data_IF_085446198232
#
_entry.id   IF_085446198232
#
_cell.length_a   1.000
_cell.length_b   1.000
_cell.length_c   1.000
_cell.angle_alpha   90.00
_cell.angle_beta   90.00
_cell.angle_gamma   90.00
#
_symmetry.space_group_name_H-M   'P 1'
#
loop_
_entity.id
_entity.type
_entity.pdbx_description
1 polymer ?
#
# COMPACT_ATOMS: atom_id res chain seq x y z
N UNK A 1 -4.57 -32.68 -19.22
CA UNK A 1 -4.39 -32.51 -17.49
C UNK A 1 -3.59 -33.49 -17.23
N UNK A 2 -3.22 -34.36 -17.27
CA UNK A 2 -2.26 -35.20 -16.67
C UNK A 2 -0.70 -35.23 -17.53
N UNK A 3 -0.47 -34.19 -18.53
CA UNK A 3 0.80 -33.94 -18.92
C UNK A 3 1.34 -32.41 -18.26
N UNK A 4 0.17 -31.53 -17.74
CA UNK A 4 0.32 -30.27 -16.86
C UNK A 4 0.89 -30.58 -15.31
N UNK A 5 -0.20 -32.11 -14.16
CA UNK A 5 0.30 -32.22 -13.25
C UNK A 5 1.79 -32.94 -13.24
N UNK A 6 1.96 -33.82 -13.96
CA UNK A 6 3.53 -34.17 -13.98
C UNK A 6 4.40 -33.08 -14.09
N UNK A 7 4.32 -32.29 -15.13
CA UNK A 7 5.71 -31.04 -15.40
C UNK A 7 4.89 -30.18 -14.26
N UNK A 8 4.65 -29.80 -13.72
CA UNK A 8 4.24 -29.42 -11.66
C UNK A 8 4.79 -29.45 -11.01
N UNK A 9 4.75 -31.72 -10.84
CA UNK A 9 5.57 -32.24 -10.00
C UNK A 9 7.16 -32.50 -10.36
N UNK A 10 7.65 -31.91 -11.46
CA UNK A 10 8.74 -31.95 -11.86
C UNK A 10 9.55 -30.56 -11.68
N UNK A 11 8.66 -29.55 -11.45
CA UNK A 11 9.09 -28.07 -11.32
C UNK A 11 9.24 -28.02 -9.75
N UNK A 12 8.42 -28.77 -8.86
CA UNK A 12 8.22 -28.92 -7.62
C UNK A 12 9.45 -29.99 -7.34
N UNK A 13 10.10 -31.08 -7.87
CA UNK A 13 11.47 -32.01 -7.56
C UNK A 13 12.61 -31.47 -7.93
N UNK A 14 12.33 -30.50 -9.30
CA UNK A 14 13.81 -29.74 -9.36
C UNK A 14 13.64 -28.45 -8.58
N UNK A 15 12.98 -27.84 -7.71
CA UNK A 15 13.29 -26.80 -6.94
C UNK A 15 12.71 -25.54 -7.90
N UNK A 16 12.30 -25.09 -8.80
CA UNK A 16 11.95 -24.34 -9.74
C UNK A 16 10.60 -23.70 -9.62
N UNK A 17 9.78 -24.21 -9.12
CA UNK A 17 8.38 -24.26 -7.97
C UNK A 17 8.73 -23.20 -6.81
N UNK A 18 8.23 -22.08 -7.48
CA UNK A 18 8.83 -21.16 -6.40
C UNK A 18 7.42 -19.86 -5.97
N UNK A 19 7.11 -19.95 -4.87
CA UNK A 19 6.15 -19.30 -4.32
C UNK A 19 6.41 -17.56 -4.73
N UNK A 20 7.22 -17.59 -4.58
CA UNK A 20 8.13 -16.21 -5.32
C UNK A 20 8.86 -16.21 -6.42
N UNK A 21 8.76 -15.04 -6.88
CA UNK A 21 10.21 -14.56 -7.66
C UNK A 21 11.07 -14.32 -6.60
N UNK A 22 12.47 -14.84 -7.21
CA UNK A 22 13.49 -14.48 -6.43
C UNK A 22 14.04 -12.59 -6.32
N UNK A 23 13.50 -11.89 -6.64
CA UNK A 23 13.53 -10.62 -6.49
C UNK A 23 12.12 -10.06 -5.35
N UNK A 24 11.07 -11.12 -5.29
CA UNK A 24 9.92 -10.36 -4.55
C UNK A 24 9.89 -11.53 -3.43
N UNK A 25 10.37 -11.11 -2.30
CA UNK A 25 10.37 -11.76 -0.71
C UNK A 25 9.83 -12.01 -0.54
N UNK A 26 9.01 -12.84 0.42
CA UNK A 26 7.98 -11.84 1.61
C UNK A 26 8.15 -10.85 2.48
N UNK A 27 9.17 -10.61 2.63
CA UNK A 27 9.26 -9.74 3.63
C UNK A 27 9.43 -8.35 2.67
N UNK A 28 9.63 -8.25 1.40
CA UNK A 28 9.33 -7.12 0.20
C UNK A 28 7.79 -6.66 0.34
N UNK A 29 6.67 -7.90 0.41
CA UNK A 29 5.20 -7.78 0.42
C UNK A 29 5.20 -7.27 1.67
N UNK A 30 5.84 -7.70 2.38
CA UNK A 30 5.37 -7.48 3.74
C UNK A 30 5.45 -5.82 4.03
N UNK A 31 6.48 -5.83 3.47
CA UNK A 31 6.88 -3.94 3.78
C UNK A 31 6.10 -3.20 2.90
N UNK A 32 5.41 -3.53 2.13
CA UNK A 32 4.38 -3.17 1.10
C UNK A 32 3.15 -2.73 1.70
N UNK A 33 2.73 -3.79 2.24
CA UNK A 33 1.40 -3.92 3.24
C UNK A 33 1.72 -2.99 4.62
N UNK A 34 2.66 -3.15 4.99
CA UNK A 34 2.78 -2.13 6.62
C UNK A 34 2.69 -0.70 5.79
N UNK A 35 3.25 -0.05 4.82
CA UNK A 35 3.19 1.32 4.36
C UNK A 35 1.86 1.03 4.04
N UNK A 36 1.09 0.30 3.05
CA UNK A 36 -0.45 0.40 3.39
C UNK A 36 -1.28 0.52 4.85
N UNK A 37 -1.28 -0.67 5.44
CA UNK A 37 -1.54 0.01 7.18
C UNK A 37 -1.11 1.38 7.45
N UNK A 38 0.00 1.81 7.64
CA UNK A 38 0.30 2.87 8.11
C UNK A 38 -0.32 4.56 7.05
N UNK A 39 -0.71 4.08 6.19
CA UNK A 39 -1.37 5.48 5.09
C UNK A 39 -3.09 5.09 5.95
N UNK A 40 -3.65 4.05 5.48
CA UNK A 40 -4.58 4.04 6.19
C UNK A 40 -5.14 4.44 7.64
N UNK A 41 -4.11 4.50 8.70
CA UNK A 41 -4.37 4.50 10.30
C UNK A 41 -3.69 5.86 10.39
N UNK A 42 -2.88 7.22 9.13
CA UNK A 42 -2.92 8.17 8.98
C UNK A 42 -4.03 9.16 8.70
N UNK A 43 -4.94 8.09 7.53
CA UNK A 43 -6.34 8.82 7.33
C UNK A 43 -7.25 8.78 8.18
N UNK A 44 -7.47 7.47 9.40
CA UNK A 44 -8.36 7.67 10.74
C UNK A 44 -7.73 8.53 11.74
N UNK A 45 -6.88 8.65 11.75
CA UNK A 45 -5.83 9.90 12.86
C UNK A 45 -6.39 11.18 12.53
N UNK A 46 -6.00 11.47 11.10
CA UNK A 46 -6.42 12.92 10.40
C UNK A 46 -7.93 13.39 11.01
N UNK A 47 -8.69 11.71 10.17
CA UNK A 47 -10.31 12.35 10.70
C UNK A 47 -10.70 12.31 11.84
N UNK A 48 -10.01 11.62 12.93
CA UNK A 48 -10.66 11.92 14.08
C UNK A 48 -9.65 13.88 14.83
N UNK A 49 -9.19 14.02 14.56
CA UNK A 49 -8.38 15.10 14.79
C UNK A 49 -9.13 16.05 14.29
N UNK A 50 -9.79 15.81 13.01
CA UNK A 50 -10.66 17.31 12.55
C UNK A 50 -11.56 16.84 13.15
N UNK A 51 -12.62 15.82 13.59
CA UNK A 51 -13.46 15.50 14.83
C UNK A 51 -13.34 16.61 15.67
N UNK A 52 -11.73 16.54 16.33
CA UNK A 52 -12.00 16.76 17.71
C UNK A 52 -11.84 18.29 17.58
N UNK A 53 -11.01 19.20 16.66
CA UNK A 53 -11.25 20.09 16.37
C UNK A 53 -12.41 20.82 16.51
N UNK A 54 -13.54 19.92 15.89
CA UNK A 54 -14.93 20.07 15.67
C UNK A 54 -15.69 20.50 16.75
N UNK A 55 -15.44 19.21 17.90
CA UNK A 55 -15.59 18.94 19.28
C UNK A 55 -15.66 20.36 20.47
N UNK A 56 -14.33 20.47 20.33
CA UNK A 56 -13.53 21.61 21.02
C UNK A 56 -13.94 23.01 20.67
N UNK A 57 -14.69 23.61 19.76
CA UNK A 57 -15.14 24.80 19.16
C UNK A 57 -16.19 25.31 20.06
N UNK A 58 -16.04 26.73 20.09
CA UNK A 58 -17.30 26.92 21.50
C UNK A 58 -18.82 27.34 20.41
N UNK A 59 -19.72 27.13 20.99
CA UNK A 59 -21.27 26.52 20.29
C UNK A 59 -21.56 28.45 19.44
N UNK A 60 -20.98 29.19 19.96
CA UNK A 60 -21.37 30.64 19.05
C UNK A 60 -20.21 30.96 18.07
N UNK A 61 -18.53 29.92 18.02
CA UNK A 61 -17.35 30.29 17.06
C UNK A 61 -17.37 28.67 16.17
N UNK A 62 -18.75 28.21 16.17
CA UNK A 62 -18.64 27.23 15.22
C UNK A 62 -18.52 27.01 13.76
N UNK A 63 -17.02 27.08 13.27
CA UNK A 63 -17.06 27.00 11.94
C UNK A 63 -16.61 25.90 11.78
N UNK A 64 -16.77 25.01 10.91
CA UNK A 64 -16.37 23.57 10.97
C UNK A 64 -14.88 23.92 10.80
N UNK A 65 -14.03 22.65 10.96
CA UNK A 65 -12.68 22.50 10.89
C UNK A 65 -12.08 22.48 10.15
N UNK A 66 -12.86 22.35 8.66
CA UNK A 66 -12.74 22.49 7.28
C UNK A 66 -12.85 23.92 6.36
N UNK A 67 -13.01 24.24 7.00
CA UNK A 67 -13.16 26.30 6.84
C UNK A 67 -12.76 27.08 7.64
N UNK A 68 -11.70 26.03 8.94
CA UNK A 68 -10.90 27.11 10.21
C UNK A 68 -9.45 27.09 9.91
N UNK A 69 -8.85 28.07 9.86
CA UNK A 69 -7.64 28.24 9.42
C UNK A 69 -6.19 27.40 9.77
N UNK A 70 -6.77 26.70 11.22
CA UNK A 70 -6.27 25.55 11.49
C UNK A 70 -6.31 24.25 11.30
N UNK A 71 -7.78 23.90 11.21
CA UNK A 71 -8.01 22.36 10.47
C UNK A 71 -7.75 22.46 8.52
N UNK A 72 -7.81 24.10 7.70
CA UNK A 72 -6.26 23.88 6.70
C UNK A 72 -4.99 23.60 6.76
N UNK A 73 -4.68 23.92 7.85
CA UNK A 73 -2.72 24.27 7.42
C UNK A 73 -2.90 22.90 8.14
N UNK A 74 -3.92 22.17 9.12
CA UNK A 74 -3.79 20.37 9.56
C UNK A 74 -3.66 19.79 8.11
N UNK A 75 -4.90 19.84 7.28
CA UNK A 75 -5.43 19.08 6.21
C UNK A 75 -3.93 19.40 5.04
N UNK A 76 -3.22 20.71 4.81
CA UNK A 76 -2.54 20.99 3.95
C UNK A 76 -1.08 20.51 4.36
N UNK A 77 -0.74 20.30 5.49
CA UNK A 77 0.28 19.11 6.11
C UNK A 77 0.44 17.85 5.79
N UNK A 78 -0.63 17.17 5.98
CA UNK A 78 -1.17 15.92 6.41
C UNK A 78 -1.05 15.65 5.38
N UNK A 79 -1.62 16.27 4.16
CA UNK A 79 -2.32 16.14 2.52
C UNK A 79 -0.53 15.95 2.39
N UNK A 80 0.22 17.03 2.40
CA UNK A 80 1.68 16.57 1.69
C UNK A 80 2.22 15.64 2.48
N UNK A 81 2.26 14.93 3.59
CA UNK A 81 2.80 13.73 4.13
C UNK A 81 2.22 12.38 3.48
N UNK A 82 0.91 12.43 3.17
CA UNK A 82 0.05 11.21 2.71
C UNK A 82 0.75 11.11 1.41
N UNK A 83 1.02 12.06 0.47
CA UNK A 83 1.26 12.53 -0.72
C UNK A 83 2.90 12.06 -0.70
N UNK A 84 3.77 12.10 -0.11
CA UNK A 84 5.21 11.34 -0.11
C UNK A 84 4.91 10.09 0.12
N UNK A 85 4.30 9.38 1.23
CA UNK A 85 3.93 7.99 1.94
C UNK A 85 3.62 7.19 0.47
N UNK A 86 2.55 8.09 -0.37
CA UNK A 86 1.90 7.27 -1.42
C UNK A 86 2.56 7.29 -2.66
N UNK A 87 3.53 8.31 -3.03
CA UNK A 87 4.96 7.70 -3.91
C UNK A 87 5.39 6.98 -3.22
N UNK A 88 6.14 6.59 -2.00
CA UNK A 88 7.15 5.60 -1.74
C UNK A 88 6.56 4.43 -1.92
N UNK A 89 5.31 4.04 -1.43
CA UNK A 89 4.46 2.96 -1.73
C UNK A 89 4.09 2.59 -3.49
N UNK A 90 3.75 3.87 -4.00
CA UNK A 90 3.88 3.55 -5.31
C UNK A 90 5.40 2.75 -6.26
N UNK A 91 6.15 3.66 -5.76
CA UNK A 91 7.62 2.95 -5.78
C UNK A 91 8.19 1.51 -5.95
N UNK A 92 7.86 1.46 -4.33
CA UNK A 92 7.33 -0.39 -3.91
C UNK A 92 7.12 -1.27 -4.57
N UNK A 93 5.85 -0.59 -4.63
CA UNK A 93 5.09 -2.16 -5.96
C UNK A 93 5.66 -1.85 -7.16
N UNK A 94 5.85 -0.86 -7.48
CA UNK A 94 6.35 -0.86 -9.08
C UNK A 94 7.89 -1.62 -9.46
N UNK A 95 8.43 -1.70 -8.04
CA UNK A 95 9.88 -1.94 -7.91
C UNK A 95 9.32 -3.69 -7.78
N UNK A 96 8.77 -4.24 -6.86
CA UNK A 96 7.90 -5.74 -7.35
C UNK A 96 7.65 -6.08 -8.15
N UNK A 97 6.69 -5.26 -9.04
CA UNK A 97 6.31 -5.62 -10.27
C UNK A 97 7.77 -5.66 -11.23
N UNK A 98 8.58 -4.68 -11.05
CA UNK A 98 9.68 -5.11 -12.43
C UNK A 98 10.61 -6.38 -11.64
N UNK A 99 10.67 -6.95 -10.60
CA UNK A 99 11.33 -7.84 -10.14
C UNK A 99 10.55 -9.31 -10.73
N UNK A 100 9.64 -9.25 -11.53
CA UNK A 100 9.05 -10.29 -12.01
C UNK A 100 9.67 -10.51 -13.64
N UNK A 101 10.06 -11.57 -13.96
CA UNK A 101 10.77 -11.58 -15.28
C UNK A 101 9.36 -12.00 -16.44
N UNK A 102 9.63 -10.84 -17.50
CA UNK A 102 8.69 -11.30 -18.65
C UNK A 102 8.42 -12.25 -19.19
N UNK A 103 8.26 -13.70 -18.52
CA UNK A 103 8.93 -14.73 -18.99
C UNK A 103 8.40 -16.04 -18.00
N UNK A 104 6.57 -15.42 -17.24
CA UNK A 104 5.68 -16.69 -16.42
C UNK A 104 5.19 -16.48 -17.32
N UNK A 105 4.68 -16.32 -18.65
CA UNK A 105 4.39 -17.12 -19.37
C UNK A 105 4.67 -18.17 -20.26
N UNK A 106 4.62 -19.38 -19.80
CA UNK A 106 4.89 -20.66 -20.61
C UNK A 106 3.39 -20.75 -21.31
N UNK A 107 3.58 -19.74 -22.17
CA UNK A 107 2.59 -19.71 -23.60
C UNK A 107 3.20 -20.23 -25.23
N UNK A 108 3.22 -21.28 -24.65
CA UNK A 108 3.53 -22.03 -26.05
C UNK A 108 2.73 -24.16 -26.08
N UNK A 109 2.14 -23.71 -26.25
CA UNK A 109 1.13 -24.45 -27.19
C UNK A 109 -0.45 -23.51 -27.79
#
# INVERSE_FOLDING_TARGET
MEVSLIRLLNDFNEGRLRAFDVGNSFESLDAAREMQEGLSERHFEMDGRLEQLDKDAPHQDRVPSLQSKEGQSLMKEETGDVMRKLRDLSFKIQSLHKARPPGGTSGTN
#
